data_IF_461487872238
#
_entry.id   IF_461487872238
#
_cell.length_a   1.000
_cell.length_b   1.000
_cell.length_c   1.000
_cell.angle_alpha   90.00
_cell.angle_beta   90.00
_cell.angle_gamma   90.00
#
_symmetry.space_group_name_H-M   'P 1'
#
loop_
_entity.id
_entity.type
_entity.pdbx_description
1 polymer ?
#
# COMPACT_ATOMS: atom_id res chain seq x y z
N UNK A 1 3.36 7.36 10.42
CA UNK A 1 2.59 6.87 9.45
C UNK A 1 2.36 6.26 11.00
N UNK A 2 0.57 5.68 10.67
CA UNK A 2 -0.64 6.00 12.14
C UNK A 2 -0.60 4.69 12.14
N UNK A 3 0.34 3.34 11.52
CA UNK A 3 0.37 2.07 11.91
C UNK A 3 0.67 2.01 13.63
N UNK A 4 0.07 0.65 13.96
CA UNK A 4 -0.01 0.33 15.23
C UNK A 4 1.55 -0.92 15.34
N UNK A 5 1.93 -1.30 14.43
CA UNK A 5 3.24 -1.98 14.28
C UNK A 5 4.52 -1.16 14.95
N UNK A 6 5.52 -1.33 15.46
CA UNK A 6 6.78 -0.75 15.76
C UNK A 6 7.28 -0.27 14.63
N UNK A 7 7.55 1.17 14.88
CA UNK A 7 7.67 2.18 13.37
C UNK A 7 9.23 1.47 12.90
N UNK A 8 10.07 1.70 13.95
CA UNK A 8 11.94 1.15 13.71
C UNK A 8 11.91 -0.23 12.78
N UNK A 9 10.63 -1.07 12.82
CA UNK A 9 10.50 -2.61 12.22
C UNK A 9 10.47 -2.37 10.42
N UNK A 10 9.82 -0.94 10.33
CA UNK A 10 9.26 -0.66 9.24
C UNK A 10 10.10 0.23 8.30
N UNK A 11 10.66 -0.91 7.26
CA UNK A 11 11.26 -0.13 6.08
C UNK A 11 10.01 0.65 5.15
N UNK A 12 10.48 1.62 4.29
CA UNK A 12 9.36 2.18 3.07
C UNK A 12 10.04 2.48 2.35
N UNK A 13 9.72 2.03 0.92
CA UNK A 13 10.50 2.07 -0.48
C UNK A 13 9.12 2.74 -0.89
N UNK A 14 9.75 3.79 -1.22
CA UNK A 14 8.40 4.69 -2.54
C UNK A 14 9.22 4.64 -4.00
N UNK A 15 8.39 4.12 -4.95
CA UNK A 15 8.81 4.31 -6.03
C UNK A 15 8.31 5.17 -6.99
N UNK A 16 8.83 6.50 -7.36
CA UNK A 16 7.72 7.01 -8.27
C UNK A 16 7.85 6.76 -9.66
N UNK A 17 6.85 6.54 -10.03
CA UNK A 17 6.70 5.98 -11.81
C UNK A 17 7.24 7.89 -13.01
N UNK A 18 8.19 8.80 -12.86
CA UNK A 18 8.29 10.13 -13.02
C UNK A 18 7.04 10.79 -13.09
N UNK A 19 6.40 11.17 -12.03
CA UNK A 19 5.36 11.51 -11.52
C UNK A 19 5.44 13.27 -12.22
N UNK A 20 4.64 13.79 -12.96
CA UNK A 20 4.47 14.84 -13.05
C UNK A 20 3.54 16.37 -12.41
N UNK A 21 2.92 15.72 -11.32
CA UNK A 21 2.22 16.34 -10.58
C UNK A 21 3.21 16.46 -9.06
N UNK A 22 2.36 17.11 -8.13
CA UNK A 22 3.00 17.38 -7.03
C UNK A 22 3.62 15.65 -6.12
N UNK A 23 3.46 15.00 -6.74
CA UNK A 23 3.40 13.26 -5.68
C UNK A 23 5.20 13.46 -5.42
N UNK A 24 6.13 13.87 -6.28
CA UNK A 24 7.64 14.01 -5.69
C UNK A 24 7.86 14.95 -4.78
N UNK A 25 7.05 15.95 -4.54
CA UNK A 25 6.87 17.26 -4.04
C UNK A 25 6.35 16.37 -2.29
N UNK A 26 5.53 16.23 -2.28
CA UNK A 26 4.75 15.40 -1.27
C UNK A 26 5.52 14.18 -0.97
N UNK A 27 6.04 13.27 -1.35
CA UNK A 27 7.32 12.00 -1.26
C UNK A 27 8.19 13.07 -0.22
N UNK A 28 8.96 13.99 -0.70
CA UNK A 28 10.63 14.89 -0.43
C UNK A 28 9.52 15.48 0.59
N UNK A 29 8.50 15.70 1.05
CA UNK A 29 8.00 16.36 2.80
C UNK A 29 8.03 15.10 3.52
N UNK A 30 7.58 13.47 3.11
CA UNK A 30 7.48 12.84 4.27
C UNK A 30 8.52 12.24 4.29
N UNK A 31 9.72 12.31 3.43
CA UNK A 31 11.01 12.17 3.42
C UNK A 31 11.55 12.73 4.56
N UNK A 32 11.21 14.03 5.09
CA UNK A 32 11.97 15.11 5.80
C UNK A 32 11.58 14.30 7.30
N UNK A 33 10.29 13.81 7.18
CA UNK A 33 9.30 12.94 8.66
C UNK A 33 10.14 11.93 8.29
N UNK A 34 10.70 11.09 8.02
CA UNK A 34 11.08 10.24 7.42
C UNK A 34 12.40 9.74 6.98
N UNK A 35 13.47 10.09 7.64
CA UNK A 35 14.81 10.26 6.77
C UNK A 35 15.02 8.75 6.88
N UNK A 36 14.37 7.34 6.88
CA UNK A 36 14.90 5.88 6.64
C UNK A 36 14.22 5.56 5.49
N UNK A 37 13.37 6.62 5.34
CA UNK A 37 12.66 5.84 3.50
C UNK A 37 13.06 6.36 2.21
N UNK A 38 13.39 5.50 1.83
CA UNK A 38 14.26 5.04 0.51
C UNK A 38 13.21 5.51 -0.75
N UNK A 39 13.94 6.42 -1.87
CA UNK A 39 13.03 6.96 -2.74
C UNK A 39 13.85 6.50 -4.10
N UNK A 40 13.00 5.83 -4.89
CA UNK A 40 13.70 5.40 -5.90
C UNK A 40 13.20 6.07 -7.38
N UNK A 41 13.64 5.75 -8.10
CA UNK A 41 13.39 6.85 -9.60
C UNK A 41 12.76 5.28 -10.64
N UNK A 42 11.18 5.12 -11.06
CA UNK A 42 11.52 4.32 -12.37
C UNK A 42 10.85 4.85 -13.89
N UNK A 43 12.17 4.80 -14.54
CA UNK A 43 11.80 5.60 -15.70
C UNK A 43 10.89 4.67 -16.58
N UNK A 44 10.30 3.71 -16.38
CA UNK A 44 9.05 3.06 -17.19
C UNK A 44 7.75 3.39 -17.20
N UNK A 45 7.69 4.18 -15.79
CA UNK A 45 6.09 4.20 -15.79
C UNK A 45 5.37 3.10 -14.78
N UNK A 46 5.47 1.61 -15.37
CA UNK A 46 4.87 0.64 -15.00
C UNK A 46 4.96 -0.09 -13.38
N UNK A 47 3.95 -0.04 -13.07
CA UNK A 47 4.18 -1.19 -11.69
C UNK A 47 4.87 -2.37 -11.46
N UNK A 48 4.69 -3.66 -12.30
CA UNK A 48 5.87 -4.31 -11.87
C UNK A 48 7.78 -3.69 -12.31
N UNK A 49 8.05 -3.03 -12.91
CA UNK A 49 8.85 -2.47 -12.80
C UNK A 49 9.86 -1.44 -11.56
N UNK A 50 8.56 -1.32 -10.85
CA UNK A 50 8.52 -0.56 -9.74
C UNK A 50 8.87 -1.50 -8.60
N UNK A 51 8.01 -2.59 -8.73
CA UNK A 51 8.08 -3.47 -7.74
C UNK A 51 9.14 -4.54 -7.91
N UNK A 52 10.43 -4.53 -8.61
CA UNK A 52 11.41 -5.14 -9.27
C UNK A 52 12.45 -4.49 -8.54
N UNK A 53 12.04 -3.19 -8.48
CA UNK A 53 13.04 -1.97 -7.84
C UNK A 53 13.54 -2.49 -6.53
N UNK A 54 11.67 -1.88 -6.10
CA UNK A 54 11.57 -1.49 -4.38
C UNK A 54 12.03 -3.36 -3.88
N UNK A 55 11.96 -4.31 -4.62
CA UNK A 55 12.12 -5.80 -4.07
C UNK A 55 13.66 -5.94 -3.88
N UNK A 56 14.75 -6.07 -5.27
CA UNK A 56 15.87 -5.13 -4.50
C UNK A 56 16.55 -4.80 -4.01
N UNK A 57 15.74 -3.76 -3.19
CA UNK A 57 16.47 -2.77 -2.11
C UNK A 57 15.82 -3.47 -0.56
N UNK A 58 14.59 -3.74 -0.72
CA UNK A 58 13.93 -4.48 0.48
C UNK A 58 14.95 -5.06 1.39
N UNK A 59 14.81 -5.39 2.58
CA UNK A 59 16.04 -5.81 3.43
C UNK A 59 14.99 -6.28 4.55
N UNK A 60 13.48 -6.29 4.84
CA UNK A 60 12.75 -6.79 5.70
C UNK A 60 12.55 -8.13 5.63
N UNK A 61 11.96 -9.08 6.36
CA UNK A 61 11.68 -10.41 6.43
C UNK A 61 9.97 -10.53 6.05
N UNK A 62 8.98 -9.55 5.52
CA UNK A 62 8.07 -9.70 4.67
C UNK A 62 8.01 -8.24 3.93
N UNK A 63 7.28 -8.37 3.20
CA UNK A 63 7.05 -7.49 2.08
C UNK A 63 5.81 -7.37 1.71
N UNK A 64 5.26 -5.99 2.38
CA UNK A 64 3.85 -5.32 2.10
C UNK A 64 4.22 -4.71 0.87
N UNK A 65 3.30 -4.63 -0.22
CA UNK A 65 2.70 -3.97 -1.21
C UNK A 65 1.76 -3.00 -1.09
N UNK A 66 1.86 -1.84 -0.94
CA UNK A 66 1.17 -0.71 -0.50
C UNK A 66 0.58 0.33 -2.18
N UNK A 67 -0.83 0.59 -2.48
CA UNK A 67 -1.05 1.44 -2.93
C UNK A 67 -1.38 2.51 -2.50
N UNK A 68 -0.64 3.91 -3.07
CA UNK A 68 -0.77 5.15 -2.87
C UNK A 68 -1.96 5.87 -2.77
N UNK A 69 -3.08 4.81 -2.90
CA UNK A 69 -4.58 5.48 -2.79
C UNK A 69 -5.33 4.91 -2.37
N UNK A 70 -5.20 3.92 -1.26
CA UNK A 70 -5.30 3.13 -0.49
C UNK A 70 -4.92 3.93 1.08
N UNK A 71 -6.29 3.43 2.08
CA UNK A 71 -6.40 3.77 3.46
C UNK A 71 -6.53 2.37 3.94
N UNK A 72 -5.42 2.69 4.99
CA UNK A 72 -4.90 1.07 5.95
C UNK A 72 -5.34 1.09 6.84
N UNK A 73 -6.41 0.04 8.25
CA UNK A 73 -6.43 0.11 9.39
C UNK A 73 -5.45 0.42 9.81
N UNK A 74 -5.51 1.14 11.28
CA UNK A 74 -4.41 1.42 11.85
C UNK A 74 -3.63 -0.05 12.60
N UNK A 75 -4.22 -0.95 12.38
CA UNK A 75 -3.88 -2.51 13.05
C UNK A 75 -3.08 -3.38 11.26
N UNK A 76 -3.28 -2.94 10.57
CA UNK A 76 -3.13 -3.19 9.63
C UNK A 76 -1.77 -4.31 9.09
N UNK A 77 -0.58 -3.54 9.53
CA UNK A 77 0.77 -4.54 9.25
C UNK A 77 0.95 -5.55 10.44
N UNK A 78 0.14 -5.18 11.79
CA UNK A 78 0.44 -6.16 12.86
C UNK A 78 -0.49 -7.21 12.51
N UNK A 79 -1.67 -7.29 11.90
CA UNK A 79 -2.49 -8.23 12.24
C UNK A 79 -2.06 -9.08 10.76
N UNK A 80 -1.31 -8.35 9.72
CA UNK A 80 -0.71 -9.41 8.57
C UNK A 80 0.52 -10.15 8.95
N UNK A 81 1.40 -9.30 9.95
CA UNK A 81 2.35 -10.04 10.53
C UNK A 81 2.41 -11.44 11.02
N UNK A 82 1.14 -11.26 12.19
CA UNK A 82 0.78 -11.85 13.11
C UNK A 82 0.20 -13.23 12.78
N UNK A 83 -0.68 -13.14 11.34
CA UNK A 83 -1.11 -14.12 10.58
C UNK A 83 -0.21 -14.99 9.81
N UNK A 84 0.69 -14.28 8.86
CA UNK A 84 1.89 -14.83 8.92
C UNK A 84 2.96 -15.87 9.50
N UNK A 85 3.15 -15.61 11.08
CA UNK A 85 4.00 -15.83 11.94
C UNK A 85 3.46 -17.26 12.42
N UNK A 86 1.87 -17.31 12.02
CA UNK A 86 1.18 -18.66 12.58
C UNK A 86 1.64 -19.90 11.55
N UNK A 87 2.45 -19.45 10.54
CA UNK A 87 2.59 -20.42 9.56
C UNK A 87 1.75 -21.29 9.03
N UNK A 88 0.73 -20.91 8.74
CA UNK A 88 -0.48 -21.21 7.88
C UNK A 88 -0.60 -20.57 6.65
N UNK A 89 0.03 -19.67 6.22
CA UNK A 89 -0.26 -19.44 4.78
C UNK A 89 1.25 -18.84 4.52
N UNK A 90 1.76 -18.82 3.29
CA UNK A 90 2.42 -18.09 2.33
C UNK A 90 2.69 -16.56 2.18
N UNK A 91 1.42 -16.13 2.24
CA UNK A 91 0.88 -15.29 1.73
C UNK A 91 -0.23 -15.15 2.45
N UNK A 92 -0.57 -13.05 3.17
CA UNK A 92 -2.15 -13.10 3.38
C UNK A 92 -1.93 -11.16 2.87
N UNK A 93 -3.34 -10.97 2.69
CA UNK A 93 -3.96 -9.83 2.62
C UNK A 93 -5.06 -9.55 2.88
N UNK A 94 -5.47 -8.15 3.58
CA UNK A 94 -6.65 -7.76 3.85
C UNK A 94 -7.62 -7.30 3.25
N UNK A 95 -9.54 -7.64 3.29
CA UNK A 95 -10.07 -7.65 2.86
C UNK A 95 -10.06 -6.03 2.46
N UNK A 96 -10.72 -5.74 0.81
CA UNK A 96 -10.87 -4.64 0.28
C UNK A 96 -12.08 -4.40 0.62
N UNK A 97 -12.40 -2.71 0.95
CA UNK A 97 -13.38 -2.32 1.44
C UNK A 97 -13.53 -1.07 0.56
N UNK A 98 -14.42 -0.81 -0.45
CA UNK A 98 -14.71 0.09 -0.81
C UNK A 98 -15.57 1.00 -0.31
N UNK A 99 -15.03 2.27 -0.74
CA UNK A 99 -15.68 3.60 -0.27
C UNK A 99 -16.19 4.62 -1.67
N UNK A 100 -17.25 5.16 -1.26
CA UNK A 100 -17.80 6.19 -2.70
C UNK A 100 -17.16 7.48 -2.36
N UNK A 101 -16.81 7.63 -3.22
CA UNK A 101 -15.87 9.15 -3.24
C UNK A 101 -16.60 10.16 -3.30
N UNK A 102 -17.90 10.05 -3.50
CA UNK A 102 -19.24 11.29 -3.79
C UNK A 102 -20.27 10.61 -3.50
N UNK A 103 -20.93 11.19 -2.84
CA UNK A 103 -22.62 11.04 -2.21
C UNK A 103 -23.41 10.53 -3.53
N UNK A 104 -23.55 10.30 -4.83
CA UNK A 104 -24.16 10.50 -5.93
C UNK A 104 -24.81 8.93 -6.25
N UNK A 105 -26.10 8.64 -6.47
CA UNK A 105 -26.42 7.13 -6.52
C UNK A 105 -25.53 5.93 -6.99
N UNK A 106 -24.97 6.77 -8.57
CA UNK A 106 -24.12 5.77 -9.09
C UNK A 106 -22.87 5.93 -8.74
N UNK A 107 -22.25 6.67 -7.46
CA UNK A 107 -21.13 6.14 -7.12
C UNK A 107 -21.72 5.36 -5.88
N UNK A 108 -23.00 4.86 -5.18
CA UNK A 108 -23.22 4.09 -4.32
C UNK A 108 -23.58 2.99 -5.13
N UNK A 109 -24.41 2.58 -6.00
CA UNK A 109 -24.63 1.76 -7.03
C UNK A 109 -23.48 0.96 -7.23
N UNK A 110 -22.31 1.52 -7.89
CA UNK A 110 -20.91 0.93 -8.19
C UNK A 110 -19.94 0.47 -6.84
N UNK A 111 -20.03 1.02 -5.52
CA UNK A 111 -19.57 0.31 -4.47
C UNK A 111 -20.32 -0.67 -4.51
N UNK A 112 -21.51 -0.47 -4.04
CA UNK A 112 -22.45 -1.95 -3.63
C UNK A 112 -22.25 -2.60 -4.81
N UNK A 113 -21.86 -2.68 -5.90
CA UNK A 113 -21.50 -4.15 -6.69
C UNK A 113 -20.42 -4.42 -6.68
N UNK A 114 -19.02 -3.54 -6.23
CA UNK A 114 -17.77 -4.13 -6.27
C UNK A 114 -17.63 -4.92 -4.85
N UNK A 115 -18.95 -4.92 -3.55
CA UNK A 115 -19.06 -5.30 -2.32
C UNK A 115 -19.48 -6.36 -2.09
N UNK A 116 -20.34 -6.85 -2.73
CA UNK A 116 -21.23 -7.90 -3.10
C UNK A 116 -20.40 -9.22 -3.57
N UNK A 117 -20.84 -10.50 -3.09
CA UNK A 117 -19.56 -11.50 -3.26
C UNK A 117 -19.86 -12.16 -4.91
N UNK A 118 -20.78 -11.48 -5.64
CA UNK A 118 -20.55 -12.10 -7.18
C UNK A 118 -20.25 -10.63 -8.12
N UNK A 119 -20.02 -9.84 -7.44
CA UNK A 119 -19.23 -8.52 -8.08
C UNK A 119 -17.47 -8.54 -8.06
N UNK A 120 -16.71 -9.33 -6.99
CA UNK A 120 -15.81 -9.61 -7.34
C UNK A 120 -15.63 -10.97 -5.98
N UNK A 121 -14.77 -11.68 -6.38
CA UNK A 121 -14.57 -12.66 -5.81
C UNK A 121 -13.28 -11.89 -4.66
N UNK A 122 -13.80 -12.33 -3.44
CA UNK A 122 -13.10 -12.27 -1.84
C UNK A 122 -12.36 -13.48 -1.90
#
# INVERSE_FOLDING_TARGET
MSQDYPQELIEIIVVDGMSTDRTLEIVNRLKKKRPDMKVLMNPKGYKYPALNLALKEAVGDYIAIADAHSLYPRSYIRELAETLDQGKADNVGGGRIFHPRTKGLLAKAITFALTEPFGLCT
#
